data_IF_301126305824
#
_entry.id   IF_301126305824
#
_cell.length_a   1.000
_cell.length_b   1.000
_cell.length_c   1.000
_cell.angle_alpha   90.00
_cell.angle_beta   90.00
_cell.angle_gamma   90.00
#
_symmetry.space_group_name_H-M   'P 1'
#
loop_
_entity.id
_entity.type
_entity.pdbx_description
1 polymer ?
#
# COMPACT_ATOMS: atom_id res chain seq x y z
N UNK A 1 18.03 -43.24 1.58
CA UNK A 1 18.83 -42.13 1.67
C UNK A 1 18.26 -41.22 2.13
N UNK A 2 18.65 -40.32 3.34
CA UNK A 2 17.78 -39.27 3.55
C UNK A 2 18.32 -37.95 2.81
N UNK A 3 17.17 -37.87 2.27
CA UNK A 3 17.71 -36.57 1.26
C UNK A 3 17.51 -35.40 1.89
N UNK A 4 18.71 -34.90 1.99
CA UNK A 4 19.18 -33.47 2.08
C UNK A 4 18.69 -32.22 1.73
N UNK A 5 17.36 -31.93 2.20
CA UNK A 5 17.09 -30.48 1.76
C UNK A 5 17.85 -29.35 2.27
N UNK A 6 19.12 -29.24 2.93
CA UNK A 6 19.56 -27.86 2.79
C UNK A 6 20.84 -28.22 2.23
N UNK A 7 21.17 -26.59 1.74
CA UNK A 7 22.27 -26.52 0.85
C UNK A 7 23.34 -26.02 1.54
N UNK A 8 24.55 -26.40 1.29
CA UNK A 8 25.77 -25.88 1.84
C UNK A 8 25.72 -24.42 1.98
N UNK A 9 26.92 -23.96 3.39
CA UNK A 9 27.05 -22.50 2.76
C UNK A 9 27.04 -22.09 2.13
N UNK A 10 28.46 -22.91 1.28
CA UNK A 10 28.94 -22.62 0.26
C UNK A 10 27.80 -22.32 -1.22
N UNK A 11 27.28 -23.79 -1.30
CA UNK A 11 26.26 -23.21 -2.52
C UNK A 11 24.96 -22.39 -2.15
N UNK A 12 24.75 -21.22 -0.78
CA UNK A 12 24.30 -20.60 -0.55
C UNK A 12 24.57 -19.55 -0.81
N UNK A 13 26.19 -19.25 -0.66
CA UNK A 13 26.67 -18.06 -1.21
C UNK A 13 26.75 -18.07 -3.10
N UNK A 14 27.41 -18.93 -3.52
CA UNK A 14 26.95 -19.15 -4.64
C UNK A 14 25.57 -18.62 -5.59
N UNK A 15 24.41 -19.06 -4.99
CA UNK A 15 23.30 -18.92 -5.14
C UNK A 15 23.28 -17.35 -4.85
N UNK A 16 23.40 -16.99 -4.00
CA UNK A 16 23.17 -15.43 -3.52
C UNK A 16 23.64 -14.51 -4.29
N UNK A 17 25.40 -14.75 -4.75
CA UNK A 17 25.77 -13.97 -5.76
C UNK A 17 25.10 -13.71 -7.12
N UNK A 18 24.26 -15.17 -7.52
CA UNK A 18 23.89 -15.36 -8.72
C UNK A 18 22.45 -14.15 -8.75
N UNK A 19 21.97 -14.57 -7.87
CA UNK A 19 20.61 -13.70 -7.56
C UNK A 19 20.84 -12.01 -7.62
N UNK A 20 22.27 -11.90 -6.88
CA UNK A 20 22.40 -10.68 -6.89
C UNK A 20 23.08 -10.24 -8.54
N UNK A 21 23.35 -10.52 -8.88
CA UNK A 21 23.98 -10.62 -10.65
C UNK A 21 22.55 -10.70 -11.29
N UNK A 22 21.48 -11.08 -11.51
CA UNK A 22 20.38 -11.19 -12.19
C UNK A 22 19.80 -9.64 -11.78
N UNK A 23 19.50 -9.42 -10.42
CA UNK A 23 18.85 -8.18 -9.91
C UNK A 23 19.86 -6.67 -10.92
N UNK A 24 20.76 -7.03 -10.68
CA UNK A 24 22.29 -5.64 -11.44
C UNK A 24 22.10 -5.71 -12.90
N UNK A 25 21.63 -6.96 -13.44
CA UNK A 25 21.75 -6.63 -14.65
C UNK A 25 20.86 -6.20 -15.16
N UNK A 26 19.44 -7.00 -14.69
CA UNK A 26 17.76 -6.16 -14.97
C UNK A 26 17.66 -4.64 -14.82
N UNK A 27 18.15 -3.96 -13.98
CA UNK A 27 18.26 -2.67 -13.46
C UNK A 27 19.09 -2.03 -14.42
N UNK A 28 20.79 -2.60 -14.98
CA UNK A 28 21.14 -1.90 -16.05
C UNK A 28 20.74 -1.94 -17.12
N UNK A 29 20.52 -2.96 -17.81
CA UNK A 29 19.65 -3.40 -18.80
C UNK A 29 18.18 -3.07 -19.55
N UNK A 30 17.49 -2.36 -17.89
CA UNK A 30 15.85 -2.18 -18.48
C UNK A 30 15.27 -1.14 -19.78
N UNK A 31 16.63 -0.03 -19.37
CA UNK A 31 16.09 0.59 -20.40
C UNK A 31 16.23 0.24 -22.05
N UNK A 32 16.41 -0.93 -22.18
CA UNK A 32 16.58 -1.47 -23.24
C UNK A 32 16.21 -2.51 -23.53
N UNK A 33 14.93 -2.39 -22.52
CA UNK A 33 13.74 -3.63 -22.43
C UNK A 33 12.30 -3.36 -22.93
N UNK A 34 11.41 -3.75 -23.53
CA UNK A 34 10.21 -3.39 -23.57
C UNK A 34 9.51 -2.95 -22.34
N UNK A 35 8.52 -1.58 -22.22
CA UNK A 35 8.05 -1.27 -21.05
C UNK A 35 7.00 -2.56 -20.53
N UNK A 36 6.46 -3.30 -21.36
CA UNK A 36 5.50 -4.65 -21.41
C UNK A 36 5.53 -5.31 -22.69
N UNK A 37 5.23 -6.25 -22.60
CA UNK A 37 5.44 -7.54 -23.41
C UNK A 37 3.95 -8.53 -23.22
N UNK A 38 3.14 -8.41 -23.89
CA UNK A 38 1.83 -9.08 -23.59
C UNK A 38 1.78 -10.05 -24.51
N UNK A 39 2.07 -11.47 -23.68
CA UNK A 39 1.93 -12.85 -23.90
C UNK A 39 0.86 -13.47 -24.13
N UNK A 40 0.41 -14.20 -24.68
CA UNK A 40 -0.98 -15.15 -24.73
C UNK A 40 -0.85 -15.79 -23.34
N UNK A 41 -2.00 -15.76 -22.56
CA UNK A 41 -2.15 -16.72 -21.37
C UNK A 41 -2.08 -18.18 -21.35
N UNK A 42 -2.43 -19.04 -22.62
CA UNK A 42 -2.50 -20.18 -22.80
C UNK A 42 -0.78 -20.67 -23.18
N UNK A 43 -0.83 -19.58 -24.11
CA UNK A 43 1.18 -20.67 -24.18
C UNK A 43 1.50 -20.21 -23.27
N UNK A 44 1.88 -18.60 -21.91
CA UNK A 44 2.40 -18.89 -20.95
C UNK A 44 2.01 -20.02 -20.27
N UNK A 45 0.69 -20.21 -20.02
CA UNK A 45 0.65 -21.57 -18.71
C UNK A 45 1.21 -22.76 -19.36
N UNK A 46 1.14 -23.07 -20.18
CA UNK A 46 2.08 -24.22 -20.53
C UNK A 46 3.40 -24.44 -20.62
N UNK A 47 4.01 -23.46 -20.22
CA UNK A 47 5.45 -22.70 -20.21
C UNK A 47 5.39 -23.02 -18.55
N UNK A 48 4.65 -23.44 -17.81
CA UNK A 48 5.12 -23.25 -15.61
C UNK A 48 3.98 -24.21 -15.27
N UNK A 49 2.93 -24.83 -16.24
CA UNK A 49 2.15 -25.86 -15.25
C UNK A 49 3.46 -27.12 -15.14
N UNK A 50 3.33 -27.56 -14.72
CA UNK A 50 3.92 -29.37 -14.27
C UNK A 50 2.98 -29.72 -13.01
N UNK A 51 3.12 -31.06 -12.64
CA UNK A 51 2.93 -31.85 -11.58
C UNK A 51 3.67 -31.17 -10.65
N UNK A 52 3.62 -31.42 -9.43
CA UNK A 52 4.48 -31.74 -8.14
C UNK A 52 5.55 -32.82 -8.21
N UNK A 53 7.23 -31.83 -8.29
CA UNK A 53 8.21 -32.64 -8.79
C UNK A 53 8.31 -33.76 -7.14
N UNK A 54 8.79 -34.71 -6.95
CA UNK A 54 8.98 -36.05 -6.41
C UNK A 54 10.35 -35.94 -6.04
N UNK A 55 11.22 -35.47 -6.85
CA UNK A 55 12.68 -35.22 -6.73
C UNK A 55 13.21 -33.27 -6.64
N UNK A 56 14.12 -33.08 -6.00
CA UNK A 56 14.98 -31.71 -5.57
C UNK A 56 15.42 -31.43 -7.10
N UNK A 57 15.31 -30.33 -7.33
CA UNK A 57 16.44 -29.64 -8.40
C UNK A 57 17.16 -28.81 -8.29
N UNK A 58 18.10 -28.31 -9.56
CA UNK A 58 19.63 -27.54 -8.73
C UNK A 58 18.54 -26.25 -8.95
N UNK A 59 18.68 -25.31 -7.25
CA UNK A 59 18.52 -24.42 -7.37
C UNK A 59 18.84 -22.71 -8.43
N UNK A 60 20.25 -22.90 -9.20
CA UNK A 60 20.60 -22.39 -9.75
C UNK A 60 20.25 -22.51 -11.37
N UNK A 61 19.97 -23.20 -11.72
CA UNK A 61 18.81 -23.73 -13.10
C UNK A 61 17.66 -23.46 -12.79
N UNK A 62 17.13 -23.32 -11.80
CA UNK A 62 15.96 -22.68 -11.39
C UNK A 62 16.48 -21.12 -11.38
N UNK A 63 16.74 -20.37 -11.06
CA UNK A 63 17.04 -19.19 -10.93
C UNK A 63 17.06 -18.89 -12.45
N UNK A 64 18.00 -19.36 -13.34
CA UNK A 64 17.91 -19.21 -14.67
C UNK A 64 16.53 -19.15 -15.57
N UNK A 65 15.71 -20.42 -15.26
CA UNK A 65 14.32 -20.34 -15.74
C UNK A 65 13.50 -19.46 -15.14
N UNK A 66 13.63 -18.96 -13.76
CA UNK A 66 12.69 -17.91 -13.35
C UNK A 66 13.46 -16.44 -14.07
N UNK A 67 14.50 -16.36 -14.12
CA UNK A 67 15.00 -15.03 -15.06
C UNK A 67 14.32 -15.23 -16.41
N UNK A 68 14.07 -16.33 -16.91
CA UNK A 68 13.93 -16.01 -18.33
C UNK A 68 12.55 -16.10 -18.60
N UNK A 69 12.04 -16.91 -17.91
CA UNK A 69 10.11 -17.35 -18.30
C UNK A 69 9.50 -16.87 -17.12
N UNK A 70 10.09 -15.80 -16.29
CA UNK A 70 8.86 -15.38 -15.09
C UNK A 70 9.43 -13.85 -14.44
N UNK A 71 10.55 -13.57 -14.35
CA UNK A 71 11.09 -11.71 -14.29
C UNK A 71 11.14 -11.36 -15.52
N UNK A 72 11.80 -11.72 -16.90
CA UNK A 72 11.44 -11.40 -17.68
C UNK A 72 10.07 -10.79 -18.95
N UNK A 73 9.24 -11.50 -17.77
CA UNK A 73 7.67 -11.85 -18.56
C UNK A 73 6.94 -11.06 -17.77
N UNK A 74 7.12 -10.06 -17.13
CA UNK A 74 6.43 -8.92 -16.50
C UNK A 74 6.23 -7.47 -17.49
N UNK A 75 5.34 -6.65 -16.85
CA UNK A 75 5.37 -5.42 -17.00
C UNK A 75 6.44 -4.75 -16.20
N UNK A 76 7.55 -3.57 -17.18
CA UNK A 76 8.65 -3.41 -16.40
C UNK A 76 8.11 -1.79 -15.60
N UNK A 77 7.45 -2.10 -14.24
CA UNK A 77 6.95 -0.83 -13.72
C UNK A 77 8.09 0.27 -13.07
N UNK A 78 9.59 -0.39 -13.21
CA UNK A 78 10.14 0.55 -12.86
C UNK A 78 11.22 0.99 -14.09
N UNK A 79 10.39 0.69 -15.37
CA UNK A 79 10.82 1.41 -16.34
C UNK A 79 10.78 2.99 -16.48
N UNK A 80 11.84 3.48 -17.16
CA UNK A 80 11.75 4.93 -17.35
C UNK A 80 10.73 5.54 -18.01
N UNK A 81 10.50 4.77 -18.99
CA UNK A 81 9.17 5.18 -19.74
C UNK A 81 7.27 4.23 -19.08
N UNK A 82 7.62 3.73 -18.16
CA UNK A 82 6.10 3.54 -18.10
C UNK A 82 5.48 4.43 -16.73
N UNK A 83 4.47 4.78 -17.53
CA UNK A 83 3.99 6.02 -16.95
C UNK A 83 2.21 5.75 -16.37
N UNK A 84 2.37 4.44 -16.03
CA UNK A 84 0.35 4.21 -15.46
C UNK A 84 0.99 3.67 -14.35
N UNK A 85 -0.10 4.31 -13.46
CA UNK A 85 -0.57 3.58 -12.18
C UNK A 85 -0.10 4.48 -10.86
N UNK A 86 0.29 4.01 -10.12
CA UNK A 86 1.59 4.38 -9.06
C UNK A 86 2.46 3.38 -8.18
N UNK A 87 3.03 2.70 -9.37
CA UNK A 87 4.13 1.67 -8.42
C UNK A 87 5.20 2.77 -7.85
N UNK A 88 5.87 2.38 -6.65
CA UNK A 88 6.84 3.16 -6.11
C UNK A 88 8.15 2.46 -6.53
N UNK A 89 9.21 3.68 -7.15
CA UNK A 89 10.21 2.97 -7.57
C UNK A 89 11.25 2.14 -6.73
N UNK A 90 12.06 1.37 -7.14
CA UNK A 90 12.88 0.45 -6.13
C UNK A 90 14.46 0.76 -6.31
N UNK A 91 15.14 0.36 -5.16
CA UNK A 91 16.24 0.55 -5.40
C UNK A 91 17.19 -0.39 -4.56
N UNK A 92 18.80 -0.15 -4.77
CA UNK A 92 19.18 -1.38 -4.03
C UNK A 92 19.39 -1.50 -2.72
N UNK A 93 19.18 -0.32 -1.82
CA UNK A 93 19.37 -0.34 -0.74
C UNK A 93 17.71 -1.12 -0.04
N UNK A 94 16.99 -0.98 -0.33
CA UNK A 94 15.25 -1.85 -0.29
C UNK A 94 15.37 -3.15 -0.60
N UNK A 95 16.23 -3.35 -1.76
CA UNK A 95 16.25 -4.98 -2.14
C UNK A 95 17.33 -5.79 -1.20
N UNK A 96 18.25 -4.78 -0.99
CA UNK A 96 19.29 -5.64 0.03
C UNK A 96 18.76 -5.41 1.36
N UNK A 97 17.91 -4.68 1.90
CA UNK A 97 17.23 -4.79 2.77
C UNK A 97 16.49 -5.71 3.51
N UNK A 98 15.32 -6.20 2.02
CA UNK A 98 14.24 -6.78 2.28
C UNK A 98 14.99 -8.45 1.83
N UNK A 99 16.05 -8.53 0.93
CA UNK A 99 16.97 -9.86 1.11
C UNK A 99 17.73 -10.41 2.57
N UNK A 100 18.10 -9.36 3.11
CA UNK A 100 18.60 -9.53 4.69
C UNK A 100 17.21 -9.76 5.53
N UNK A 101 15.99 -9.14 5.82
CA UNK A 101 14.80 -9.29 6.50
C UNK A 101 14.41 -10.54 6.26
N UNK A 102 14.37 -11.13 4.99
CA UNK A 102 14.09 -12.43 4.39
C UNK A 102 15.17 -13.60 5.38
N UNK A 103 16.36 -13.38 5.00
CA UNK A 103 17.72 -14.34 5.44
C UNK A 103 17.72 -14.03 7.10
N UNK A 104 17.52 -13.41 7.99
CA UNK A 104 17.49 -13.20 9.15
C UNK A 104 16.54 -13.71 9.83
N UNK A 105 15.19 -13.98 8.93
CA UNK A 105 13.77 -14.44 9.01
C UNK A 105 13.27 -13.86 10.17
N UNK A 106 13.22 -12.34 10.34
CA UNK A 106 13.13 -11.22 11.04
C UNK A 106 11.50 -11.69 11.65
N UNK A 107 11.49 -11.33 13.12
CA UNK A 107 10.04 -11.83 13.66
C UNK A 107 9.78 -10.79 14.10
N UNK A 108 8.79 -9.79 14.42
CA UNK A 108 8.78 -8.68 14.73
C UNK A 108 7.57 -8.89 15.58
N UNK A 109 7.17 -9.81 16.25
CA UNK A 109 5.29 -9.67 16.56
C UNK A 109 5.12 -9.50 17.74
N UNK A 110 6.24 -9.07 18.52
CA UNK A 110 6.46 -8.38 20.27
C UNK A 110 8.16 -8.55 20.45
N UNK A 111 8.13 -7.23 21.12
CA UNK A 111 9.39 -6.76 21.50
C UNK A 111 10.96 -7.79 22.17
N UNK A 112 10.53 -8.35 22.98
CA UNK A 112 11.09 -10.19 23.34
C UNK A 112 11.53 -10.47 22.28
N UNK A 113 11.52 -10.85 20.74
CA UNK A 113 11.63 -11.20 20.06
C UNK A 113 11.99 -10.17 18.54
N UNK A 114 11.58 -9.55 18.89
CA UNK A 114 11.78 -8.40 17.67
C UNK A 114 12.36 -6.63 18.12
N UNK A 115 12.80 -7.22 18.93
CA UNK A 115 13.33 -5.13 19.65
C UNK A 115 14.21 -4.72 18.81
N UNK A 116 15.06 -4.93 18.06
CA UNK A 116 16.10 -4.50 16.98
C UNK A 116 15.27 -3.85 15.81
N UNK A 117 14.64 -4.95 14.99
CA UNK A 117 13.62 -4.57 14.19
C UNK A 117 12.74 -3.67 14.31
N UNK A 118 11.68 -3.86 15.41
CA UNK A 118 10.53 -3.08 16.07
C UNK A 118 11.23 -1.82 16.22
N UNK A 119 12.70 -1.02 17.17
CA UNK A 119 13.08 -0.02 17.12
C UNK A 119 13.57 0.71 16.02
N UNK A 120 14.29 -0.10 15.04
CA UNK A 120 14.13 0.52 13.43
C UNK A 120 12.67 1.12 12.99
N UNK A 121 12.02 0.29 13.04
CA UNK A 121 10.53 0.67 12.70
C UNK A 121 10.04 2.10 13.45
N UNK A 122 10.38 2.14 14.61
CA UNK A 122 9.49 3.52 15.60
C UNK A 122 10.29 4.39 14.91
N UNK A 123 11.86 4.48 14.80
CA UNK A 123 13.05 5.18 14.59
C UNK A 123 13.00 5.88 13.42
N UNK A 124 12.24 4.99 11.94
CA UNK A 124 11.86 5.85 10.58
C UNK A 124 10.41 6.47 10.72
N UNK A 125 9.58 5.49 11.48
CA UNK A 125 8.43 6.74 11.73
C UNK A 125 8.21 7.78 12.41
N UNK A 126 9.35 7.68 13.54
CA UNK A 126 9.78 9.48 13.85
C UNK A 126 10.24 10.39 12.88
N UNK A 127 10.76 9.43 11.77
CA UNK A 127 11.75 10.16 10.73
C UNK A 127 10.59 11.03 10.07
N UNK A 128 9.70 10.47 9.69
CA UNK A 128 8.54 10.40 8.40
C UNK A 128 7.64 11.41 9.31
N UNK A 129 7.38 11.26 10.36
CA UNK A 129 6.54 12.01 10.93
C UNK A 129 7.13 13.45 11.13
N UNK A 130 8.62 13.58 11.53
CA UNK A 130 9.42 14.88 11.14
C UNK A 130 9.23 15.74 9.76
N UNK A 131 9.38 15.08 8.95
CA UNK A 131 9.30 15.07 7.86
C UNK A 131 8.06 15.76 7.01
N UNK A 132 7.29 15.28 7.86
CA UNK A 132 5.59 15.45 7.30
C UNK A 132 5.08 17.17 8.19
N UNK A 133 5.92 17.48 9.37
CA UNK A 133 5.62 18.29 10.20
C UNK A 133 4.92 17.92 11.06
N UNK A 134 4.56 16.96 11.39
CA UNK A 134 3.85 16.45 12.72
C UNK A 134 4.13 16.41 13.82
N UNK A 135 2.70 16.90 15.26
CA UNK A 135 3.77 16.73 16.19
C UNK A 135 4.36 15.41 16.81
N UNK A 136 5.16 15.54 17.95
CA UNK A 136 6.34 14.49 18.76
C UNK A 136 5.06 13.28 19.00
N UNK A 137 3.74 13.94 19.83
CA UNK A 137 2.73 13.13 20.25
C UNK A 137 1.99 12.29 18.69
N UNK A 138 2.60 12.52 17.42
CA UNK A 138 1.52 11.80 16.38
C UNK A 138 2.56 9.95 16.54
N UNK A 139 1.87 9.16 16.24
CA UNK A 139 1.82 7.73 16.03
C UNK A 139 1.90 7.54 14.59
N UNK A 140 2.40 6.01 14.32
CA UNK A 140 2.54 5.33 13.02
C UNK A 140 2.49 4.37 13.19
N UNK A 141 2.63 2.98 12.23
CA UNK A 141 2.57 1.72 11.94
C UNK A 141 3.06 1.41 10.55
N UNK A 142 4.20 0.89 10.03
CA UNK A 142 4.23 0.11 8.83
C UNK A 142 3.07 -0.99 8.87
N UNK A 143 2.26 -0.95 7.28
CA UNK A 143 1.45 -2.09 6.81
C UNK A 143 1.76 -2.62 5.16
N UNK A 144 1.45 -3.28 5.46
CA UNK A 144 1.36 -3.99 3.49
C UNK A 144 0.93 -3.41 2.71
N UNK A 145 0.42 -1.96 2.59
CA UNK A 145 0.30 -1.20 1.33
C UNK A 145 -0.90 -0.50 2.01
N UNK A 146 -1.36 0.17 1.27
CA UNK A 146 -2.56 1.68 0.84
C UNK A 146 -3.48 0.95 1.41
N UNK A 147 -4.17 -0.03 1.34
CA UNK A 147 -5.70 -1.12 1.25
C UNK A 147 -5.48 -1.16 3.16
N UNK A 148 -4.33 -1.88 3.54
CA UNK A 148 -4.36 -2.13 4.79
C UNK A 148 -4.38 -1.09 5.66
N UNK A 149 -3.71 0.45 5.44
CA UNK A 149 -3.84 1.46 5.79
C UNK A 149 -5.12 1.95 6.26
N UNK A 150 -6.22 1.88 5.22
CA UNK A 150 -7.33 2.53 4.72
C UNK A 150 -8.29 1.42 6.24
N UNK A 151 -8.01 -0.06 6.17
CA UNK A 151 -9.05 -0.82 6.46
C UNK A 151 -8.26 -0.34 8.49
N UNK A 152 -7.35 -0.47 8.35
CA UNK A 152 -6.40 0.01 9.81
C UNK A 152 -7.20 1.42 10.67
N UNK A 153 -7.16 2.24 9.66
CA UNK A 153 -7.62 3.86 9.95
C UNK A 153 -9.04 3.68 10.03
N UNK A 154 -9.99 2.79 9.54
CA UNK A 154 -11.35 2.89 9.34
C UNK A 154 -11.62 2.26 10.74
N UNK A 155 -10.94 1.05 11.03
CA UNK A 155 -11.28 0.33 11.94
C UNK A 155 -11.02 1.23 13.32
N UNK A 156 -9.85 2.06 13.74
CA UNK A 156 -10.01 2.71 14.97
C UNK A 156 -11.26 3.61 14.78
N UNK A 157 -10.86 4.70 13.41
CA UNK A 157 -12.18 5.46 13.79
C UNK A 157 -13.30 5.36 13.68
N UNK A 158 -13.75 4.00 13.44
CA UNK A 158 -15.63 2.63 13.80
C UNK A 158 -14.90 2.87 15.30
N UNK A 159 -13.71 2.53 15.77
CA UNK A 159 -13.78 1.86 17.40
C UNK A 159 -13.87 3.56 18.13
N UNK A 160 -13.62 4.24 17.92
CA UNK A 160 -12.89 6.17 18.53
C UNK A 160 -14.54 6.57 18.83
N UNK A 161 -15.62 6.27 17.36
CA UNK A 161 -16.52 7.38 16.85
C UNK A 161 -17.60 6.44 17.55
N UNK A 162 -17.90 5.32 16.95
CA UNK A 162 -18.78 4.55 17.52
C UNK A 162 -18.83 3.74 18.37
N UNK A 163 -17.61 3.30 18.91
CA UNK A 163 -17.10 1.73 19.98
C UNK A 163 -17.88 1.27 19.58
N UNK A 164 -17.78 0.73 18.11
CA UNK A 164 -17.94 -0.40 16.95
C UNK A 164 -19.51 -0.45 16.81
N UNK A 165 -20.29 0.16 17.56
CA UNK A 165 -21.58 0.49 17.02
C UNK A 165 -21.95 0.80 15.66
N UNK A 166 -22.09 0.04 14.81
CA UNK A 166 -22.64 0.30 13.41
C UNK A 166 -23.60 1.23 13.10
N UNK A 167 -24.47 0.76 14.05
CA UNK A 167 -26.19 1.14 13.88
C UNK A 167 -26.65 2.88 13.79
N UNK A 168 -27.07 2.91 12.11
CA UNK A 168 -27.38 4.57 11.45
C UNK A 168 -25.59 5.13 11.01
N UNK A 169 -24.77 4.14 11.53
CA UNK A 169 -24.04 5.25 11.17
C UNK A 169 -22.95 5.55 9.57
N UNK A 170 -22.96 6.59 9.50
CA UNK A 170 -22.57 6.89 7.71
C UNK A 170 -21.33 7.62 7.89
N UNK A 171 -20.59 7.48 6.66
CA UNK A 171 -19.13 7.45 6.33
C UNK A 171 -19.31 8.26 4.92
N UNK A 172 -18.06 9.24 4.40
CA UNK A 172 -18.18 10.29 3.59
C UNK A 172 -17.07 10.35 2.97
N UNK A 173 -16.83 9.98 1.96
CA UNK A 173 -15.80 10.63 0.51
C UNK A 173 -16.51 10.76 -0.60
N UNK A 174 -15.15 11.39 -1.74
CA UNK A 174 -15.53 11.24 -3.07
C UNK A 174 -15.90 10.26 -3.72
N UNK A 175 -16.77 10.47 -5.12
CA UNK A 175 -16.38 9.74 -5.91
C UNK A 175 -14.93 9.32 -7.31
N UNK A 176 -14.18 9.99 -6.30
CA UNK A 176 -12.70 9.82 -6.86
C UNK A 176 -11.51 9.20 -5.80
N UNK A 177 -12.44 8.93 -4.71
CA UNK A 177 -11.89 8.14 -3.73
C UNK A 177 -11.49 6.69 -4.24
N UNK A 178 -10.08 6.17 -3.31
CA UNK A 178 -9.38 4.75 -4.18
C UNK A 178 -10.92 3.60 -4.01
N UNK A 179 -10.85 2.58 -4.11
CA UNK A 179 -11.72 1.73 -3.95
C UNK A 179 -11.21 0.62 -3.37
N UNK A 180 -10.16 0.83 -2.41
CA UNK A 180 -10.03 0.00 -0.95
C UNK A 180 -10.82 1.12 0.00
N UNK A 181 -11.45 1.77 -0.22
CA UNK A 181 -11.97 2.31 1.02
C UNK A 181 -13.30 1.37 1.65
N UNK A 182 -13.88 1.36 -0.13
CA UNK A 182 -15.30 0.69 -0.34
C UNK A 182 -14.95 -0.65 0.25
N UNK A 183 -14.04 -1.34 -0.21
CA UNK A 183 -13.65 -2.55 0.57
C UNK A 183 -13.35 -2.65 2.09
N UNK A 184 -12.35 -1.86 2.40
CA UNK A 184 -12.33 -1.84 3.83
C UNK A 184 -13.20 -1.43 4.40
N UNK A 185 -14.46 -1.29 4.00
CA UNK A 185 -15.86 -1.14 4.61
C UNK A 185 -16.86 -2.06 4.80
N UNK A 186 -16.67 -2.87 3.83
CA UNK A 186 -17.71 -3.96 3.05
C UNK A 186 -16.81 -5.10 4.40
N UNK A 187 -15.63 -5.05 4.60
CA UNK A 187 -15.07 -5.98 5.47
C UNK A 187 -15.36 -5.44 6.97
N UNK A 188 -15.40 -4.74 7.59
CA UNK A 188 -15.72 -3.78 8.82
C UNK A 188 -17.03 -3.66 8.69
N UNK A 189 -18.38 -4.71 8.02
CA UNK A 189 -19.68 -4.88 8.08
C UNK A 189 -20.54 -3.93 7.73
N UNK A 190 -19.97 -2.29 7.07
CA UNK A 190 -20.85 -1.83 6.73
C UNK A 190 -21.93 -1.65 5.31
N UNK A 191 -23.33 -1.27 5.26
CA UNK A 191 -23.90 -1.58 4.22
C UNK A 191 -23.88 -0.41 3.15
N UNK A 192 -24.20 -0.44 2.09
CA UNK A 192 -24.36 -0.04 1.08
C UNK A 192 -25.34 1.61 1.17
N UNK A 193 -26.11 1.18 2.24
CA UNK A 193 -26.72 3.10 2.56
C UNK A 193 -26.23 3.94 3.72
N UNK A 194 -24.73 2.70 4.21
CA UNK A 194 -24.20 3.64 5.03
C UNK A 194 -22.73 4.21 4.67
N UNK A 195 -22.67 3.74 3.34
CA UNK A 195 -21.52 4.80 2.50
C UNK A 195 -22.18 6.12 1.28
N UNK A 196 -21.47 7.08 1.53
CA UNK A 196 -22.26 8.06 0.90
C UNK A 196 -20.82 8.65 0.66
N UNK A 197 -21.20 8.43 -1.28
CA UNK A 197 -20.56 9.48 -1.85
C UNK A 197 -20.67 10.42 -2.10
N UNK A 198 -19.44 11.84 -2.09
CA UNK A 198 -19.89 13.16 -2.05
C UNK A 198 -19.71 13.51 -3.75
N UNK A 199 -20.65 13.88 -4.54
CA UNK A 199 -20.33 14.08 -5.80
C UNK A 199 -19.30 15.06 -5.89
N UNK A 200 -17.98 15.23 -6.54
CA UNK A 200 -16.99 16.10 -6.43
C UNK A 200 -17.36 17.23 -7.48
N UNK A 201 -16.25 18.15 -6.88
CA UNK A 201 -17.12 19.70 -7.80
C UNK A 201 -15.69 19.97 -9.45
N UNK A 202 -15.57 20.74 -10.04
CA UNK A 202 -14.92 21.20 -10.83
C UNK A 202 -13.28 20.84 -11.03
N UNK A 203 -13.04 20.84 -9.87
CA UNK A 203 -11.17 20.56 -9.48
C UNK A 203 -11.24 19.11 -9.19
N UNK A 204 -12.48 18.31 -8.99
CA UNK A 204 -12.74 16.79 -8.82
C UNK A 204 -12.23 16.70 -7.12
N UNK A 205 -12.48 17.56 -6.21
CA UNK A 205 -12.85 17.27 -4.49
C UNK A 205 -13.72 17.71 -3.97
N UNK A 206 -13.77 17.48 -3.28
CA UNK A 206 -15.17 16.95 -2.04
C UNK A 206 -15.25 18.39 -1.85
N UNK A 207 -16.45 19.07 -2.62
CA UNK A 207 -17.08 20.02 -1.98
C UNK A 207 -17.52 20.38 -0.41
N UNK A 208 -16.85 20.89 0.08
CA UNK A 208 -17.32 21.43 1.76
C UNK A 208 -18.51 21.64 2.08
N UNK A 209 -19.17 22.81 1.46
CA UNK A 209 -20.68 22.96 1.31
C UNK A 209 -21.43 21.76 1.36
N UNK A 210 -21.19 21.07 0.19
CA UNK A 210 -21.98 19.75 -0.24
C UNK A 210 -22.04 18.95 1.14
N UNK A 211 -20.83 18.30 1.20
CA UNK A 211 -20.62 17.48 2.42
C UNK A 211 -21.12 18.32 4.02
N UNK A 212 -20.98 19.54 4.02
CA UNK A 212 -21.60 20.06 5.49
C UNK A 212 -23.06 19.88 5.32
N UNK A 213 -24.13 20.00 4.29
CA UNK A 213 -25.22 19.99 4.04
C UNK A 213 -25.90 18.47 4.28
N UNK A 214 -25.26 17.51 3.58
CA UNK A 214 -25.14 15.88 3.71
C UNK A 214 -25.22 15.42 4.93
N UNK A 215 -24.13 15.78 5.84
CA UNK A 215 -23.92 15.59 7.27
C UNK A 215 -25.35 15.88 8.24
N UNK A 216 -26.01 17.21 7.78
CA UNK A 216 -26.72 18.15 8.44
C UNK A 216 -28.30 16.79 8.39
N UNK A 217 -28.54 16.70 6.74
CA UNK A 217 -29.46 15.91 6.34
C UNK A 217 -29.18 14.66 6.91
N UNK A 218 -28.40 13.69 7.24
CA UNK A 218 -28.04 12.61 7.23
C UNK A 218 -28.65 12.72 9.45
N UNK A 219 -27.87 13.81 9.93
CA UNK A 219 -28.26 13.76 11.69
C UNK A 219 -30.01 14.21 11.34
N UNK A 220 -30.48 14.86 10.72
CA UNK A 220 -32.34 14.53 11.22
C UNK A 220 -32.45 13.59 10.63
N UNK A 221 -32.21 12.78 9.71
CA UNK A 221 -32.95 11.61 9.68
C UNK A 221 -32.41 10.83 10.85
N UNK A 222 -31.75 10.87 12.13
CA UNK A 222 -31.31 10.01 12.69
C UNK A 222 -30.20 8.92 13.05
N UNK A 223 -29.23 9.78 11.43
CA UNK A 223 -28.10 8.68 11.45
C UNK A 223 -26.87 9.68 12.19
N UNK A 224 -25.75 8.72 11.84
CA UNK A 224 -24.80 8.69 12.77
C UNK A 224 -23.37 9.31 11.99
N UNK A 225 -23.68 10.83 11.12
CA UNK A 225 -22.04 10.91 10.75
C UNK A 225 -20.73 10.43 11.34
N UNK A 226 -19.36 9.72 11.07
CA UNK A 226 -18.76 9.36 12.20
C UNK A 226 -17.34 9.67 11.17
N UNK A 227 -16.95 9.47 9.85
CA UNK A 227 -15.82 9.73 9.18
C UNK A 227 -16.20 9.92 7.93
N UNK A 228 -14.94 10.95 7.74
CA UNK A 228 -14.83 11.62 6.00
C UNK A 228 -13.63 10.84 5.96
N UNK A 229 -13.32 10.61 4.65
CA UNK A 229 -12.07 9.98 4.28
C UNK A 229 -11.61 11.03 3.01
N UNK A 230 -10.89 12.24 3.59
CA UNK A 230 -10.05 13.39 2.21
C UNK A 230 -8.85 12.67 1.32
N UNK A 231 -8.76 12.57 -0.01
CA UNK A 231 -7.83 12.48 -0.67
C UNK A 231 -6.40 13.39 -0.49
N UNK A 232 -5.85 13.15 -0.42
CA UNK A 232 -4.28 14.07 -0.54
C UNK A 232 -3.68 13.53 -1.67
N UNK A 233 -4.18 13.82 -2.63
CA UNK A 233 -3.51 12.96 -4.13
C UNK A 233 -4.70 11.81 -4.74
N UNK A 234 -5.69 11.86 -5.09
CA UNK A 234 -6.82 10.92 -5.77
C UNK A 234 -5.30 10.10 -6.95
N UNK A 235 -5.94 8.87 -7.00
CA UNK A 235 -5.24 8.04 -7.90
C UNK A 235 -5.53 7.89 -9.29
N UNK A 236 -6.42 8.75 -9.91
CA UNK A 236 -6.97 9.02 -11.08
C UNK A 236 -6.13 10.03 -11.44
N UNK A 237 -5.74 11.17 -11.18
CA UNK A 237 -6.03 12.30 -11.39
C UNK A 237 -4.74 13.63 -10.79
N UNK A 238 -4.55 12.67 -8.72
CA UNK A 238 -3.95 13.60 -8.52
C UNK A 238 -4.75 15.10 -7.55
N UNK A 239 -6.04 14.79 -7.65
CA UNK A 239 -6.86 15.46 -7.09
C UNK A 239 -6.29 15.78 -5.86
N UNK A 240 -6.12 17.04 -5.05
CA UNK A 240 -6.14 16.73 -3.34
C UNK A 240 -7.37 17.75 -2.70
N UNK A 241 -8.27 17.33 -2.13
CA UNK A 241 -9.08 17.59 -1.74
C UNK A 241 -8.75 19.05 -0.30
N UNK A 242 -9.35 19.89 -0.58
CA UNK A 242 -9.41 21.39 0.72
C UNK A 242 -8.94 20.39 2.07
N UNK A 243 -8.08 20.17 2.38
CA UNK A 243 -7.78 19.27 3.57
C UNK A 243 -8.07 20.28 4.74
N UNK A 244 -7.48 21.40 4.80
CA UNK A 244 -7.75 22.56 5.97
C UNK A 244 -9.24 22.44 6.74
N UNK A 245 -10.30 22.61 5.34
CA UNK A 245 -11.18 23.55 5.71
C UNK A 245 -11.84 22.26 5.59
N UNK A 246 -11.73 21.08 5.35
CA UNK A 246 -12.23 19.31 5.70
C UNK A 246 -11.89 18.74 7.35
N UNK A 247 -10.90 19.51 7.82
CA UNK A 247 -10.69 19.33 9.35
C UNK A 247 -11.20 20.36 10.58
N UNK A 248 -11.58 21.50 9.69
CA UNK A 248 -12.05 22.65 10.26
C UNK A 248 -13.44 22.07 10.49
N UNK A 249 -14.41 21.38 9.22
CA UNK A 249 -15.90 20.88 9.40
C UNK A 249 -15.83 19.36 10.20
N UNK A 250 -14.30 18.41 10.02
CA UNK A 250 -14.63 17.36 10.56
C UNK A 250 -14.51 17.62 12.21
N UNK A 251 -13.97 18.92 12.50
CA UNK A 251 -13.79 18.67 13.94
C UNK A 251 -15.11 19.68 15.06
N UNK A 252 -15.38 20.53 13.83
CA UNK A 252 -16.95 21.35 14.36
C UNK A 252 -18.05 19.94 14.48
N UNK A 253 -18.26 19.43 13.37
CA UNK A 253 -19.20 18.37 13.30
C UNK A 253 -18.83 17.36 14.23
N UNK A 254 -17.63 16.82 15.13
CA UNK A 254 -17.33 15.47 15.82
C UNK A 254 -17.33 14.62 14.75
N UNK A 255 -16.99 14.56 13.02
CA UNK A 255 -16.56 13.55 12.76
C UNK A 255 -15.15 13.66 12.50
N UNK A 256 -14.54 11.83 12.40
CA UNK A 256 -13.17 11.87 12.31
C UNK A 256 -12.67 12.13 10.71
N UNK A 257 -11.49 12.05 10.49
CA UNK A 257 -11.14 12.31 9.44
C UNK A 257 -9.82 12.07 9.31
N UNK A 258 -10.28 10.90 7.92
CA UNK A 258 -8.49 10.48 7.47
C UNK A 258 -8.46 11.16 6.27
N UNK A 259 -7.35 11.12 5.81
CA UNK A 259 -6.77 11.54 4.30
C UNK A 259 -6.07 10.53 4.41
N UNK A 260 -6.20 9.62 2.63
CA UNK A 260 -5.72 9.15 2.01
C UNK A 260 -5.00 9.89 1.12
N UNK A 261 -3.43 9.75 1.39
CA UNK A 261 -2.05 10.26 1.14
C UNK A 261 -1.35 9.29 0.24
N UNK A 262 -2.06 8.27 0.11
CA UNK A 262 -1.37 7.28 -0.89
C UNK A 262 -0.22 7.18 -1.67
N UNK A 263 -0.41 8.48 -2.82
CA UNK A 263 0.08 8.92 -3.72
C UNK A 263 0.58 10.16 -3.38
N UNK A 264 -0.02 11.44 -3.21
CA UNK A 264 -0.08 12.48 -3.02
C UNK A 264 0.99 12.81 -1.89
N UNK A 265 0.85 12.40 -0.91
CA UNK A 265 1.20 13.00 0.63
C UNK A 265 2.83 13.01 0.39
N UNK A 266 3.39 12.55 -0.24
CA UNK A 266 5.13 12.24 -0.55
C UNK A 266 5.60 13.71 -1.08
N UNK A 267 4.19 14.17 -1.84
CA UNK A 267 4.51 15.52 -2.71
C UNK A 267 5.29 16.24 -1.24
N UNK A 268 4.79 16.28 0.00
CA UNK A 268 5.35 17.77 0.49
C UNK A 268 6.30 17.80 1.37
N UNK A 269 7.67 16.55 0.79
CA UNK A 269 9.35 16.70 0.12
C UNK A 269 9.38 17.74 -0.58
N UNK A 270 8.85 18.14 -1.31
CA UNK A 270 9.20 19.13 -2.24
C UNK A 270 8.70 20.58 -2.20
N UNK A 271 9.92 20.99 -2.55
CA UNK A 271 9.31 22.49 -2.18
C UNK A 271 8.14 23.44 -3.07
N UNK A 272 7.61 22.79 -3.84
CA UNK A 272 5.89 23.01 -4.41
C UNK A 272 5.29 22.20 -3.74
N UNK A 273 5.24 21.06 -2.78
CA UNK A 273 4.51 20.23 -3.18
C UNK A 273 3.93 19.21 -4.00
#
# INVERSE_FOLDING_TARGET
MTKNLQLSAEEMRQLGYQAVDLIVDHMNHLKSKPVSETIDSNIFRDKLIETIPENGSNPKELLHFLNNNVFNQITHVDHPHFMAFVPGPNNYVGVIADFLASGFNVFPTAWIVGAGAEQIELTTINWLKSMLGFPDSAEGLFVSGGSMVNLTALTVARQVKLNNDIENAVVYFSNQTHFSVDRALKVLGFKHHQICRIETDEDLRISVSTLRKQINEDRLKGKKPFCVIANAGTTNCGAVDSLDELADLCGDEDVWLHADGAYGAAAILSEKG
#
